data_IF_162617266035
#
_entry.id   IF_162617266035
#
_cell.length_a   1.000
_cell.length_b   1.000
_cell.length_c   1.000
_cell.angle_alpha   90.00
_cell.angle_beta   90.00
_cell.angle_gamma   90.00
#
_symmetry.space_group_name_H-M   'P 1'
#
loop_
_entity.id
_entity.type
_entity.pdbx_description
1 polymer ?
#
# COMPACT_ATOMS: atom_id res chain seq x y z
N UNK A 1 -19.24 -16.66 0.68
CA UNK A 1 -18.17 -15.82 0.24
C UNK A 1 -17.41 -15.43 1.90
N UNK A 2 -16.12 -15.61 1.76
CA UNK A 2 -15.14 -15.38 2.67
C UNK A 2 -13.86 -14.52 2.40
N UNK A 3 -13.64 -13.77 3.38
CA UNK A 3 -12.01 -13.10 3.56
C UNK A 3 -11.37 -13.16 4.74
N UNK A 4 -10.39 -13.50 4.69
CA UNK A 4 -9.25 -14.06 5.50
C UNK A 4 -7.69 -12.94 5.12
N UNK A 5 -7.79 -12.35 6.62
CA UNK A 5 -6.39 -11.95 6.31
C UNK A 5 -5.26 -13.00 6.85
N UNK A 6 -4.18 -12.80 6.25
CA UNK A 6 -2.97 -14.06 6.49
C UNK A 6 -1.58 -13.14 6.19
N UNK A 7 -0.42 -13.34 7.04
CA UNK A 7 0.64 -13.37 6.33
C UNK A 7 1.30 -13.23 5.19
N UNK A 8 2.03 -12.29 5.05
CA UNK A 8 2.31 -12.14 3.41
C UNK A 8 3.72 -13.21 3.42
N UNK A 9 3.07 -13.65 1.93
CA UNK A 9 4.48 -14.41 0.93
C UNK A 9 4.65 -13.76 -0.39
N UNK A 10 5.89 -13.93 -0.74
CA UNK A 10 5.95 -12.88 -2.04
C UNK A 10 5.09 -13.34 -3.28
N UNK A 11 5.44 -14.70 -3.10
CA UNK A 11 4.31 -15.48 -3.90
C UNK A 11 2.96 -15.35 -4.19
N UNK A 12 1.95 -14.50 -3.51
CA UNK A 12 1.16 -14.41 -3.20
C UNK A 12 0.55 -13.27 -3.91
N UNK A 13 1.54 -12.56 -4.45
CA UNK A 13 1.40 -11.48 -5.09
C UNK A 13 1.82 -12.03 -7.18
N UNK A 14 2.31 -13.14 -6.94
CA UNK A 14 2.26 -14.01 -8.14
C UNK A 14 0.92 -14.72 -8.63
N UNK A 15 -0.07 -14.53 -7.39
CA UNK A 15 -1.04 -14.94 -7.70
C UNK A 15 -1.87 -13.64 -8.17
N UNK A 16 -1.99 -12.35 -8.01
CA UNK A 16 -2.70 -11.66 -7.97
C UNK A 16 -2.65 -11.00 -9.61
N UNK A 17 -3.48 -10.20 -9.75
CA UNK A 17 -3.84 -9.38 -10.92
C UNK A 17 -3.83 -7.66 -10.41
N UNK A 18 -2.51 -7.79 -10.25
CA UNK A 18 -1.97 -6.51 -9.70
C UNK A 18 -2.71 -4.81 -10.47
N UNK A 19 -3.09 -4.08 -10.15
CA UNK A 19 -3.65 -2.65 -10.63
C UNK A 19 -3.02 -1.73 -11.46
N UNK A 20 -3.31 -1.72 -13.44
CA UNK A 20 -1.76 -1.55 -13.67
C UNK A 20 -1.54 -0.26 -13.19
N UNK A 21 -1.50 0.66 -12.77
CA UNK A 21 -1.08 1.60 -12.35
C UNK A 21 0.35 1.58 -11.45
N UNK A 22 0.03 0.19 -10.54
CA UNK A 22 0.98 0.12 -9.64
C UNK A 22 2.20 -1.59 -10.38
N UNK A 23 2.05 -1.74 -11.45
CA UNK A 23 2.59 -2.56 -11.92
C UNK A 23 4.44 -2.50 -11.89
N UNK A 24 4.54 -1.26 -12.34
CA UNK A 24 5.51 -0.62 -12.36
C UNK A 24 6.81 -1.17 -11.35
N UNK A 25 6.02 0.13 -10.07
CA UNK A 25 6.74 -0.01 -8.89
C UNK A 25 6.98 -1.52 -8.40
N UNK A 26 5.86 -2.45 -8.64
CA UNK A 26 5.75 -3.90 -8.52
C UNK A 26 7.24 -4.75 -9.00
N UNK A 27 7.53 -4.44 -9.99
CA UNK A 27 8.36 -4.80 -10.74
C UNK A 27 10.08 -4.17 -10.71
N UNK A 28 9.51 -2.96 -10.13
CA UNK A 28 11.01 -2.53 -9.48
C UNK A 28 10.81 -2.35 -7.83
N UNK A 29 10.57 -3.00 -7.38
CA UNK A 29 10.77 -3.48 -5.90
C UNK A 29 11.18 -4.93 -5.41
N UNK A 30 12.31 -4.92 -4.96
CA UNK A 30 13.16 -6.07 -4.47
C UNK A 30 12.58 -6.89 -3.22
N UNK A 31 12.71 -8.16 -3.35
CA UNK A 31 12.03 -9.21 -2.70
C UNK A 31 11.92 -9.28 -0.79
N UNK A 32 13.02 -8.31 -0.77
CA UNK A 32 13.14 -7.92 0.69
C UNK A 32 12.78 -6.48 1.39
N UNK A 33 11.78 -5.76 0.42
CA UNK A 33 11.61 -4.52 0.61
C UNK A 33 9.59 -4.50 1.50
N UNK A 34 9.42 -5.57 1.66
CA UNK A 34 8.10 -5.76 2.35
C UNK A 34 7.76 -5.69 3.67
N UNK A 35 9.26 -5.48 4.32
CA UNK A 35 8.61 -5.37 5.89
C UNK A 35 7.26 -6.52 6.41
N UNK A 36 7.03 -5.81 7.84
CA UNK A 36 5.86 -6.69 8.56
C UNK A 36 4.63 -6.33 7.63
N UNK A 37 4.38 -7.41 7.23
CA UNK A 37 2.86 -7.12 5.51
C UNK A 37 1.70 -8.66 6.10
N UNK A 38 0.85 -8.64 5.37
CA UNK A 38 -0.27 -8.89 5.22
C UNK A 38 -0.57 -9.33 3.73
N UNK A 39 -1.34 -10.24 3.57
CA UNK A 39 -2.48 -10.79 2.38
C UNK A 39 -4.01 -10.48 2.69
N UNK A 40 -4.46 -10.17 1.92
CA UNK A 40 -5.90 -10.30 2.27
C UNK A 40 -6.22 -11.38 0.65
N UNK A 41 -6.60 -13.03 1.43
CA UNK A 41 -6.99 -13.81 0.73
C UNK A 41 -8.99 -14.05 0.69
N UNK A 42 -9.52 -14.19 -0.70
CA UNK A 42 -10.51 -14.10 -0.91
C UNK A 42 -11.00 -14.97 -1.46
N UNK A 43 -11.93 -15.55 -0.73
CA UNK A 43 -12.45 -17.35 -1.64
C UNK A 43 -11.01 -17.98 -2.58
N UNK A 44 -10.33 -18.20 -1.30
CA UNK A 44 -8.93 -18.90 -1.80
C UNK A 44 -8.08 -17.92 -2.52
N UNK A 45 -8.13 -16.97 -3.15
CA UNK A 45 -7.15 -15.98 -4.17
C UNK A 45 -6.51 -14.84 -3.25
N UNK A 46 -5.50 -14.79 -3.33
CA UNK A 46 -4.78 -12.80 -2.79
C UNK A 46 -5.94 -12.13 -3.65
N UNK A 47 -5.89 -11.41 -3.08
CA UNK A 47 -6.84 -9.94 -4.06
C UNK A 47 -6.21 -8.64 -3.53
N UNK A 48 -5.17 -8.48 -2.59
CA UNK A 48 -4.30 -7.49 -2.01
C UNK A 48 -3.21 -7.95 -1.00
N UNK A 49 -2.19 -7.29 -0.97
CA UNK A 49 -0.78 -7.09 0.08
C UNK A 49 -0.76 -5.89 0.51
N UNK A 50 -0.82 -5.50 1.69
CA UNK A 50 -0.06 -4.34 2.42
C UNK A 50 0.98 -4.45 3.21
N UNK A 51 1.88 -3.38 3.85
CA UNK A 51 2.28 -3.76 5.21
C UNK A 51 2.94 -2.61 5.27
N UNK A 52 3.77 -2.41 6.13
CA UNK A 52 5.21 -1.54 6.67
C UNK A 52 6.38 -1.52 6.89
N UNK A 53 7.35 -1.09 6.06
CA UNK A 53 8.62 -1.14 6.32
C UNK A 53 9.20 -0.13 7.08
N UNK A 54 9.79 -0.59 8.79
CA UNK A 54 10.75 0.51 9.38
C UNK A 54 11.99 0.57 8.48
N UNK A 55 11.85 2.27 8.68
CA UNK A 55 12.72 3.45 8.10
C UNK A 55 13.75 2.86 9.12
N UNK A 56 13.24 3.96 10.08
CA UNK A 56 14.01 3.97 11.28
C UNK A 56 13.15 3.69 12.38
N UNK A 57 13.69 4.22 14.09
CA UNK A 57 13.19 3.88 15.19
C UNK A 57 11.70 5.05 15.32
N UNK A 58 10.51 4.52 15.11
CA UNK A 58 9.33 5.43 14.87
C UNK A 58 9.18 6.21 13.57
N UNK A 59 9.67 6.04 12.40
CA UNK A 59 9.62 6.14 11.12
C UNK A 59 9.50 4.90 10.63
N UNK A 60 8.26 4.81 9.93
CA UNK A 60 7.65 3.56 9.00
C UNK A 60 7.36 4.26 7.35
N UNK A 61 7.70 2.99 6.38
CA UNK A 61 7.18 3.33 4.92
C UNK A 61 6.05 2.17 4.94
N UNK A 62 4.68 2.97 4.27
CA UNK A 62 3.41 2.25 3.98
C UNK A 62 3.59 1.46 2.67
N UNK A 63 3.80 0.41 2.35
CA UNK A 63 3.07 0.25 1.00
C UNK A 63 1.90 -1.12 0.78
N UNK A 64 1.19 -1.06 -0.24
CA UNK A 64 0.01 -1.60 -0.98
C UNK A 64 0.13 -1.95 -2.18
N UNK A 65 -0.52 -3.39 -2.21
CA UNK A 65 -0.68 -3.62 -3.95
C UNK A 65 -1.74 -4.43 -4.14
N UNK A 66 -3.00 -3.82 -4.51
CA UNK A 66 -4.59 -4.07 -4.68
C UNK A 66 -4.37 -4.66 -6.21
N UNK A 67 -5.37 -6.07 -6.32
CA UNK A 67 -5.80 -6.55 -7.25
C UNK A 67 -6.96 -5.72 -8.19
N UNK A 68 -6.86 -5.86 -9.18
CA UNK A 68 -7.98 -4.96 -10.43
C UNK A 68 -9.34 -5.67 -9.96
N UNK A 69 -9.64 -6.68 -9.36
CA UNK A 69 -10.80 -7.12 -8.97
C UNK A 69 -11.08 -7.21 -6.95
N UNK A 70 -10.62 -6.30 -6.41
CA UNK A 70 -10.71 -6.00 -5.28
C UNK A 70 -11.80 -5.33 -5.07
N UNK A 71 -12.66 -4.24 -5.86
CA UNK A 71 -13.85 -3.70 -5.69
C UNK A 71 -15.10 -4.43 -4.88
N UNK A 72 -15.36 -5.36 -4.86
CA UNK A 72 -16.66 -6.35 -4.00
C UNK A 72 -15.71 -6.53 -2.34
N UNK A 73 -14.25 -6.05 -2.45
CA UNK A 73 -14.04 -6.41 -0.96
C UNK A 73 -13.44 -5.51 -0.26
N UNK A 74 -12.75 -4.54 -1.04
CA UNK A 74 -12.63 -3.10 -0.91
C UNK A 74 -12.58 -2.12 0.05
N UNK A 75 -13.98 -2.17 1.09
CA UNK A 75 -13.89 -1.99 2.21
C UNK A 75 -13.81 -2.83 3.49
N UNK A 76 -13.90 -4.24 3.21
CA UNK A 76 -12.76 -5.36 4.03
C UNK A 76 -11.81 -5.09 3.89
N UNK A 77 -10.71 -4.86 3.05
CA UNK A 77 -9.38 -4.47 2.98
C UNK A 77 -8.88 -3.08 3.56
N UNK A 78 -9.86 -1.83 2.58
CA UNK A 78 -9.95 -0.79 4.17
C UNK A 78 -9.77 -1.29 5.44
N UNK A 79 -10.15 -1.62 5.91
CA UNK A 79 -10.69 -1.84 7.51
C UNK A 79 -9.44 -2.80 7.82
N UNK A 80 -9.25 -3.57 7.10
CA UNK A 80 -7.97 -4.41 7.65
C UNK A 80 -6.84 -3.47 7.68
N UNK A 81 -6.58 -2.66 6.72
CA UNK A 81 -5.20 -1.83 6.36
C UNK A 81 -5.64 -0.44 7.49
N UNK A 82 -6.87 -0.12 7.60
CA UNK A 82 -6.86 1.37 9.05
C UNK A 82 -6.75 0.47 10.21
N UNK A 83 -6.88 -0.80 10.79
CA UNK A 83 -6.56 -1.37 11.40
C UNK A 83 -5.16 -1.87 12.02
N UNK A 84 -4.58 -1.94 11.18
CA UNK A 84 -2.70 -1.97 10.50
C UNK A 84 -2.40 -0.53 11.07
N UNK A 85 -2.70 0.41 10.43
CA UNK A 85 -2.14 1.66 11.15
C UNK A 85 -2.19 2.17 12.29
N UNK A 86 -3.50 1.70 12.62
CA UNK A 86 -4.04 2.59 14.00
C UNK A 86 -2.96 1.49 15.23
N UNK A 87 -2.66 0.29 14.89
CA UNK A 87 -1.89 -0.45 15.62
C UNK A 87 -0.71 -0.72 15.79
N UNK A 88 -0.13 0.32 14.62
CA UNK A 88 1.07 0.45 14.44
C UNK A 88 2.08 1.32 15.54
N UNK A 89 3.25 1.22 16.36
CA UNK A 89 3.81 1.93 17.31
C UNK A 89 4.83 3.45 16.50
N UNK A 90 4.47 2.90 14.95
CA UNK A 90 5.51 3.78 14.29
C UNK A 90 4.77 5.32 14.75
N UNK A 91 5.10 6.65 14.85
CA UNK A 91 4.86 7.83 15.15
C UNK A 91 4.96 8.92 13.73
N UNK A 92 5.47 8.10 13.00
CA UNK A 92 5.34 8.57 11.28
C UNK A 92 5.30 7.62 10.77
N UNK A 93 4.09 7.23 9.69
CA UNK A 93 3.75 6.46 8.69
C UNK A 93 3.92 7.79 7.61
N UNK A 94 4.46 7.21 6.41
CA UNK A 94 4.66 7.54 5.18
C UNK A 94 4.43 7.03 3.99
N UNK A 95 3.70 7.78 2.99
CA UNK A 95 3.94 6.92 1.47
C UNK A 95 4.00 7.83 0.73
N UNK A 96 4.58 7.16 -0.70
CA UNK A 96 4.37 7.66 -2.27
C UNK A 96 3.21 7.60 -2.43
N UNK A 97 2.63 8.25 -3.61
CA UNK A 97 1.34 7.73 -4.19
C UNK A 97 1.79 8.45 -5.88
N UNK A 98 1.38 8.00 -6.94
CA UNK A 98 1.80 8.19 -8.10
C UNK A 98 0.95 9.54 -8.24
N UNK A 99 1.14 10.50 -8.95
CA UNK A 99 0.24 11.81 -8.80
C UNK A 99 -0.62 11.62 -10.09
N UNK A 100 -0.51 10.67 -10.98
CA UNK A 100 -1.84 10.66 -11.77
C UNK A 100 -2.53 9.55 -11.09
N UNK A 101 -2.65 8.88 -10.55
CA UNK A 101 -3.41 7.71 -10.00
C UNK A 101 -4.51 8.46 -8.38
N UNK A 102 -5.22 9.38 -9.11
CA UNK A 102 -6.19 9.86 -8.36
C UNK A 102 -7.01 8.33 -7.43
N UNK A 103 -7.58 7.80 -7.81
CA UNK A 103 -7.87 6.47 -6.89
C UNK A 103 -7.23 6.09 -5.77
N UNK A 104 -5.17 6.11 -5.29
CA UNK A 104 -4.43 6.17 -4.72
C UNK A 104 -4.51 7.17 -3.96
N UNK A 105 -4.25 8.25 -4.36
CA UNK A 105 -4.47 9.65 -3.61
C UNK A 105 -5.92 9.92 -2.89
N UNK A 106 -7.02 9.14 -3.00
CA UNK A 106 -8.27 9.30 -2.12
C UNK A 106 -7.83 8.49 -1.21
N UNK A 107 -7.69 7.18 -1.41
CA UNK A 107 -7.28 6.03 -1.17
C UNK A 107 -6.51 6.53 0.78
N UNK A 108 -5.65 7.32 0.28
CA UNK A 108 -4.51 7.97 1.30
C UNK A 108 -5.20 8.97 2.17
N UNK A 109 -6.33 9.40 1.84
CA UNK A 109 -6.73 10.65 2.29
C UNK A 109 -7.78 9.96 3.19
N UNK A 110 -8.45 8.99 2.40
CA UNK A 110 -9.38 8.09 3.83
C UNK A 110 -9.07 7.20 4.16
N UNK A 111 -7.00 6.65 4.38
CA UNK A 111 -6.66 6.39 5.85
C UNK A 111 -5.90 7.09 6.59
N UNK A 112 -6.32 8.62 6.29
CA UNK A 112 -6.02 9.48 7.24
C UNK A 112 -4.41 9.55 7.23
N UNK A 113 -4.03 9.69 6.09
CA UNK A 113 -2.86 10.61 5.71
C UNK A 113 -2.89 11.88 5.27
N UNK A 114 -1.90 12.62 5.50
CA UNK A 114 -2.40 14.30 4.82
C UNK A 114 -0.70 14.37 3.31
N UNK A 115 -1.42 15.07 2.49
CA UNK A 115 -0.55 15.19 1.24
C UNK A 115 0.42 16.40 2.43
N UNK A 116 1.85 16.21 2.03
CA UNK A 116 2.98 16.75 2.65
C UNK A 116 3.55 17.34 1.81
N UNK A 117 3.54 17.03 0.16
CA UNK A 117 4.33 17.54 -1.13
C UNK A 117 3.37 18.66 -1.17
N UNK A 118 3.40 19.97 -1.54
CA UNK A 118 2.43 20.99 -1.84
C UNK A 118 2.71 20.47 -3.78
N UNK A 119 3.92 20.46 -4.20
CA UNK A 119 3.80 19.93 -5.87
C UNK A 119 4.11 18.72 -5.70
N UNK A 120 4.35 17.64 -6.66
CA UNK A 120 4.61 16.58 -6.55
C UNK A 120 6.05 16.69 -6.69
N UNK A 121 6.91 15.15 -6.44
CA UNK A 121 8.29 14.79 -6.56
C UNK A 121 8.76 14.72 -7.70
N UNK A 122 9.15 15.05 -8.36
CA UNK A 122 9.64 14.78 -9.62
C UNK A 122 10.44 13.17 -9.65
N UNK A 123 10.64 12.52 -10.85
CA UNK A 123 11.57 11.48 -10.82
C UNK A 123 11.37 10.84 -9.61
N UNK A 124 10.45 10.79 -8.61
CA UNK A 124 9.72 10.08 -7.65
C UNK A 124 9.92 8.38 -8.17
N UNK A 125 9.12 8.25 -8.71
CA UNK A 125 9.13 6.38 -9.11
C UNK A 125 9.67 5.79 -10.38
N UNK A 126 9.91 4.64 -9.83
CA UNK A 126 10.86 3.92 -10.84
C UNK A 126 10.87 4.00 -12.19
N UNK A 127 9.74 4.52 -13.01
CA UNK A 127 9.48 5.22 -14.29
C UNK A 127 9.62 6.84 -14.85
N UNK A 128 10.59 7.16 -13.71
CA UNK A 128 10.65 8.81 -14.09
C UNK A 128 8.98 9.26 -13.28
N UNK A 129 7.60 8.97 -13.62
CA UNK A 129 6.99 9.66 -13.10
C UNK A 129 6.95 10.32 -11.83
N UNK A 130 5.87 11.40 -11.63
CA UNK A 130 5.88 12.10 -10.11
C UNK A 130 4.95 11.69 -9.22
N UNK A 131 5.34 11.29 -7.82
CA UNK A 131 4.57 10.74 -6.64
C UNK A 131 4.31 12.25 -5.68
N UNK A 132 3.16 12.53 -5.15
CA UNK A 132 3.23 12.84 -4.02
C UNK A 132 3.30 12.29 -2.99
N UNK A 133 4.10 12.83 -1.62
CA UNK A 133 4.08 12.79 -0.64
C UNK A 133 3.23 12.45 0.60
N UNK A 134 2.56 11.20 1.26
CA UNK A 134 1.62 11.34 2.00
C UNK A 134 2.18 10.83 3.55
N UNK A 135 1.66 11.58 4.68
CA UNK A 135 2.24 11.13 5.84
C UNK A 135 0.86 11.34 7.08
N UNK A 136 1.18 10.12 7.85
CA UNK A 136 0.19 9.78 8.84
C UNK A 136 0.74 9.79 10.34
N UNK A 137 0.64 11.31 11.04
CA UNK A 137 1.33 11.05 12.15
C UNK A 137 0.46 11.04 13.73
N UNK A 138 1.05 10.50 14.52
CA UNK A 138 0.07 9.67 15.76
C UNK A 138 0.46 10.49 16.55
#
# INVERSE_FOLDING_TARGET
MSLVIIPFHVNHIELMTVQPAQRDELRASPPAAFGAAWTAVADGLPIAAAGLVDVWPGRAYAWALLGDDVGRWFVSVHRAVLRALERSAARRIEMAVDADFAAGARWAEMLGFARETPEPMQAYLPTGRPAYLYARVH
#
